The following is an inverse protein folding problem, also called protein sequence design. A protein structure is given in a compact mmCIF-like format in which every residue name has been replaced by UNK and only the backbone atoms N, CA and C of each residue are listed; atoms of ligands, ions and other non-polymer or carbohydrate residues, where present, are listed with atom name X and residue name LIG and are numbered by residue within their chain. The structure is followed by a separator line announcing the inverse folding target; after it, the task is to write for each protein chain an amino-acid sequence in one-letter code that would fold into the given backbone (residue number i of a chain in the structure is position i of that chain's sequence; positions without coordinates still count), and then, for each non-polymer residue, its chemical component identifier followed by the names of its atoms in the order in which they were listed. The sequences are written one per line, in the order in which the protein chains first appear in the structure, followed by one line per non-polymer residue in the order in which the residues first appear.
data_IF_868445494859
#
_entry.id   IF_868445494859
#
_cell.length_a   1.000
_cell.length_b   1.000
_cell.length_c   1.000
_cell.angle_alpha   90.00
_cell.angle_beta   90.00
_cell.angle_gamma   90.00
#
_symmetry.space_group_name_H-M   'P 1'
#
loop_
_entity.id
_entity.type
_entity.pdbx_description
1 polymer ?
#
# COMPACT_ATOMS: atom_id res chain seq x y z
N UNK A 1 17.86 -9.84 -19.87
CA UNK A 1 16.84 -9.29 -18.57
C UNK A 1 15.88 -7.63 -18.95
N UNK A 2 16.82 -7.28 -19.66
CA UNK A 2 15.64 -5.82 -20.12
C UNK A 2 14.42 -5.84 -20.66
N UNK A 3 14.50 -6.29 -22.06
CA UNK A 3 14.10 -6.82 -23.24
C UNK A 3 13.07 -7.67 -23.02
N UNK A 4 13.52 -8.76 -22.24
CA UNK A 4 11.81 -9.77 -21.70
C UNK A 4 11.35 -8.61 -21.04
N UNK A 5 11.52 -7.27 -20.27
CA UNK A 5 10.50 -7.11 -19.26
C UNK A 5 9.73 -5.97 -20.86
N UNK A 6 10.63 -5.14 -21.02
CA UNK A 6 10.12 -4.67 -22.28
C UNK A 6 9.45 -5.03 -23.03
N UNK A 7 9.66 -6.16 -23.22
CA UNK A 7 8.13 -7.08 -24.67
C UNK A 7 7.21 -7.43 -23.70
N UNK A 8 6.92 -7.73 -21.92
CA UNK A 8 5.88 -7.97 -21.36
C UNK A 8 5.18 -6.69 -20.78
N UNK A 9 5.84 -5.61 -21.03
CA UNK A 9 5.10 -4.16 -20.90
C UNK A 9 4.21 -3.76 -22.53
N UNK A 10 5.04 -4.00 -23.60
CA UNK A 10 4.29 -3.60 -24.74
C UNK A 10 3.01 -4.84 -24.55
N UNK A 11 3.36 -6.32 -24.40
CA UNK A 11 2.45 -7.05 -24.30
C UNK A 11 1.52 -6.69 -23.83
N UNK A 12 1.28 -6.34 -22.53
CA UNK A 12 0.36 -6.00 -21.40
C UNK A 12 -0.27 -4.57 -22.03
N UNK A 13 0.14 -3.76 -22.84
CA UNK A 13 -0.33 -2.47 -23.12
C UNK A 13 -1.10 -3.05 -24.54
N UNK A 14 -0.67 -3.66 -25.16
CA UNK A 14 -1.66 -4.13 -26.67
C UNK A 14 -2.60 -4.77 -26.35
N UNK A 15 -2.44 -6.21 -25.36
CA UNK A 15 -3.92 -6.75 -24.95
C UNK A 15 -5.26 -5.54 -24.28
N UNK A 16 -4.53 -4.69 -23.21
CA UNK A 16 -5.27 -3.66 -22.20
C UNK A 16 -6.06 -2.88 -23.56
N UNK A 17 -5.35 -2.40 -24.45
CA UNK A 17 -5.71 -1.62 -26.24
C UNK A 17 -6.69 -2.39 -26.57
N UNK A 18 -6.46 -3.69 -27.10
CA UNK A 18 -7.27 -4.69 -27.73
C UNK A 18 -8.54 -4.67 -27.23
N UNK A 19 -8.83 -5.26 -25.35
CA UNK A 19 -9.67 -5.21 -24.80
C UNK A 19 -10.60 -4.19 -24.69
N UNK A 20 -9.92 -2.81 -24.53
CA UNK A 20 -10.47 -1.24 -24.80
C UNK A 20 -11.55 -1.31 -25.92
N UNK A 21 -10.78 -1.70 -26.69
CA UNK A 21 -11.48 -1.12 -28.37
C UNK A 21 -12.63 -2.04 -29.09
N UNK A 22 -12.63 -3.70 -28.08
CA UNK A 22 -13.65 -4.59 -28.44
C UNK A 22 -14.77 -4.69 -27.83
N UNK A 23 -15.25 -3.48 -26.88
CA UNK A 23 -16.64 -3.51 -26.21
C UNK A 23 -18.03 -3.22 -27.31
N UNK A 24 -19.12 -4.35 -26.65
CA UNK A 24 -19.87 -4.15 -27.28
C UNK A 24 -20.74 -3.35 -26.57
N UNK A 25 -21.74 -1.98 -27.02
CA UNK A 25 -22.22 -0.88 -26.35
C UNK A 25 -22.54 -1.05 -24.96
N UNK A 26 -23.29 -2.25 -24.64
CA UNK A 26 -23.81 -2.84 -23.56
C UNK A 26 -23.65 -3.51 -22.64
N UNK A 27 -22.54 -4.10 -22.02
CA UNK A 27 -22.15 -4.73 -21.40
C UNK A 27 -20.95 -4.57 -20.70
N UNK A 28 -20.23 -3.62 -19.45
CA UNK A 28 -18.87 -3.21 -18.83
C UNK A 28 -18.46 -4.15 -18.61
N UNK A 29 -17.05 -4.18 -19.17
CA UNK A 29 -16.07 -5.06 -19.09
C UNK A 29 -14.90 -4.90 -19.05
N UNK A 30 -13.70 -5.56 -18.96
CA UNK A 30 -12.53 -5.40 -19.00
C UNK A 30 -11.45 -5.29 -17.77
N UNK A 31 -10.32 -4.89 -17.80
CA UNK A 31 -9.36 -5.56 -16.69
C UNK A 31 -8.93 -3.82 -15.99
N UNK A 32 -9.17 -3.93 -14.85
CA UNK A 32 -8.96 -2.56 -13.78
C UNK A 32 -6.93 -2.90 -13.36
N UNK A 33 -6.37 -2.40 -13.60
CA UNK A 33 -4.75 -2.72 -13.05
C UNK A 33 -4.51 -1.70 -11.79
N UNK A 34 -4.90 -2.23 -10.62
CA UNK A 34 -4.25 -1.42 -9.05
C UNK A 34 -3.11 -1.40 -8.50
N UNK A 35 -2.24 -0.82 -8.59
CA UNK A 35 -0.82 -0.82 -7.59
C UNK A 35 -1.01 -0.45 -6.07
N UNK A 36 -0.42 -1.37 -5.54
CA UNK A 36 -0.79 -1.58 -3.34
C UNK A 36 0.61 -1.61 -2.71
N UNK A 37 0.59 -1.10 -1.66
CA UNK A 37 1.31 -1.53 -0.43
C UNK A 37 0.48 -2.24 -0.10
N UNK A 38 1.17 -3.14 0.78
CA UNK A 38 0.28 -4.13 1.62
C UNK A 38 0.08 -2.78 3.24
N UNK A 39 -1.20 -2.92 3.43
CA UNK A 39 -2.14 -1.86 4.13
C UNK A 39 -3.63 -2.10 4.33
N UNK A 40 -3.87 -1.93 5.21
CA UNK A 40 -5.25 -2.45 6.06
C UNK A 40 -6.45 -1.50 5.50
N UNK A 41 -5.92 -0.60 4.52
CA UNK A 41 -6.83 0.18 3.48
C UNK A 41 -6.88 -0.31 2.08
N UNK A 42 -6.50 -1.90 1.96
CA UNK A 42 -6.32 -2.84 1.26
C UNK A 42 -7.60 -3.29 1.25
N UNK A 43 -8.51 -3.36 2.45
CA UNK A 43 -9.53 -4.56 2.80
C UNK A 43 -10.65 -3.32 2.52
N UNK A 44 -10.89 -1.87 3.05
CA UNK A 44 -11.50 -0.89 2.57
C UNK A 44 -11.59 -0.63 0.77
N UNK A 45 -10.65 -0.98 0.42
CA UNK A 45 -10.80 -1.05 -1.14
C UNK A 45 -11.34 -2.15 -1.89
N UNK A 46 -10.76 -3.12 -1.00
CA UNK A 46 -11.52 -4.53 -2.01
C UNK A 46 -12.98 -4.84 -1.47
N UNK A 47 -13.20 -4.40 -0.36
CA UNK A 47 -15.00 -3.99 0.21
C UNK A 47 -15.60 -3.20 -0.82
N UNK A 48 -15.64 -2.23 -1.95
CA UNK A 48 -15.68 -1.04 -3.11
C UNK A 48 -15.06 -2.22 -4.36
N UNK A 49 -14.60 -2.82 -4.45
CA UNK A 49 -14.42 -3.57 -5.66
C UNK A 49 -15.41 -4.96 -5.81
N UNK A 50 -15.83 -5.26 -4.12
CA UNK A 50 -16.79 -6.31 -4.33
C UNK A 50 -18.46 -5.56 -4.28
N UNK A 51 -18.33 -4.45 -4.11
CA UNK A 51 -19.86 -3.86 -4.55
C UNK A 51 -19.77 -3.50 -5.84
N UNK A 52 -18.54 -3.07 -6.41
CA UNK A 52 -18.57 -2.55 -8.19
C UNK A 52 -18.93 -3.77 -8.60
N UNK A 53 -18.50 -5.20 -8.35
CA UNK A 53 -18.59 -5.97 -9.02
C UNK A 53 -19.61 -6.78 -9.01
N UNK A 54 -20.50 -6.68 -8.37
CA UNK A 54 -21.93 -7.12 -8.09
C UNK A 54 -22.84 -6.37 -8.85
N UNK A 55 -22.23 -5.06 -9.44
CA UNK A 55 -22.98 -4.01 -10.55
C UNK A 55 -22.94 -4.72 -11.88
N UNK A 56 -20.98 -5.28 -11.92
CA UNK A 56 -20.36 -5.26 -13.03
C UNK A 56 -19.39 -6.62 -12.89
N UNK A 57 -20.31 -7.73 -13.24
CA UNK A 57 -19.48 -8.91 -12.77
C UNK A 57 -18.66 -9.19 -14.16
N UNK A 58 -18.28 -8.79 -15.09
CA UNK A 58 -17.55 -8.90 -16.41
C UNK A 58 -16.26 -8.40 -15.97
N UNK A 59 -16.11 -7.30 -14.97
CA UNK A 59 -15.22 -6.63 -14.90
C UNK A 59 -14.29 -7.47 -14.10
N UNK A 60 -13.13 -7.58 -13.82
CA UNK A 60 -11.58 -7.86 -13.54
C UNK A 60 -10.86 -6.86 -12.85
N UNK A 61 -10.22 -7.55 -11.84
CA UNK A 61 -9.02 -6.36 -11.00
C UNK A 61 -7.83 -7.20 -11.02
N UNK A 62 -6.99 -6.81 -11.08
CA UNK A 62 -5.53 -7.22 -10.93
C UNK A 62 -4.47 -6.21 -10.64
N UNK A 63 -4.19 -6.96 -9.04
CA UNK A 63 -3.45 -6.27 -7.58
C UNK A 63 -2.21 -6.57 -8.10
N UNK A 64 -1.21 -5.69 -8.19
CA UNK A 64 0.20 -5.32 -7.98
C UNK A 64 0.65 -5.08 -6.79
N UNK A 65 1.14 -5.63 -5.81
CA UNK A 65 1.94 -5.25 -4.71
C UNK A 65 3.30 -5.22 -4.75
N UNK A 66 3.62 -3.05 -4.71
CA UNK A 66 4.81 -2.42 -4.71
C UNK A 66 4.85 -1.61 -3.84
N UNK A 67 6.37 -0.89 -3.74
CA UNK A 67 6.31 0.26 -3.16
C UNK A 67 5.76 1.36 -3.80
N UNK A 68 5.35 2.81 -3.34
CA UNK A 68 4.84 3.95 -4.31
C UNK A 68 5.42 4.14 -5.03
N UNK A 69 7.07 4.35 -5.12
CA UNK A 69 7.38 4.62 -6.30
C UNK A 69 7.58 4.07 -7.64
N UNK A 70 7.50 2.61 -7.26
CA UNK A 70 7.36 1.66 -8.50
C UNK A 70 5.87 1.52 -8.99
N UNK A 71 4.70 1.90 -8.05
CA UNK A 71 3.57 2.25 -8.59
C UNK A 71 3.72 3.23 -9.44
N UNK A 72 4.42 4.22 -9.36
CA UNK A 72 3.72 5.37 -10.10
C UNK A 72 4.64 5.29 -11.28
N UNK A 73 6.12 4.61 -11.32
CA UNK A 73 6.32 4.26 -12.13
C UNK A 73 5.40 3.88 -13.44
N UNK A 74 4.63 2.74 -12.68
CA UNK A 74 4.03 1.94 -13.87
C UNK A 74 2.58 2.38 -14.18
N UNK A 75 2.12 3.42 -13.45
CA UNK A 75 0.81 4.40 -13.60
C UNK A 75 1.31 5.19 -14.97
N UNK A 76 2.97 5.73 -14.78
CA UNK A 76 3.00 6.52 -16.13
C UNK A 76 3.56 5.93 -17.32
N UNK A 77 3.85 4.59 -16.89
CA UNK A 77 3.59 3.73 -17.90
C UNK A 77 2.32 3.47 -18.45
N UNK A 78 1.26 3.45 -18.18
CA UNK A 78 0.02 3.10 -18.62
C UNK A 78 -0.42 1.40 -18.00
N UNK A 79 1.07 0.94 -17.32
CA UNK A 79 0.71 -0.48 -16.68
C UNK A 79 -0.61 -0.72 -15.76
N UNK A 80 -0.29 0.37 -14.70
CA UNK A 80 -1.71 0.41 -14.28
C UNK A 80 -2.16 1.71 -14.31
N UNK A 81 -3.60 1.45 -13.69
CA UNK A 81 -4.64 2.12 -13.90
C UNK A 81 -5.13 3.41 -12.85
N UNK A 82 -4.82 2.87 -11.41
CA UNK A 82 -4.61 3.44 -10.58
C UNK A 82 -4.05 2.45 -9.22
N UNK A 83 -3.24 3.70 -8.54
CA UNK A 83 -2.53 3.41 -7.11
C UNK A 83 -3.34 3.56 -5.71
N UNK A 84 -2.65 2.62 -4.52
CA UNK A 84 -3.04 3.23 -3.35
C UNK A 84 -1.97 3.31 -3.00
N UNK A 85 -1.73 4.30 -2.55
CA UNK A 85 -0.37 4.95 -2.10
C UNK A 85 -0.21 5.70 -0.56
N UNK A 86 0.58 5.24 0.18
CA UNK A 86 0.65 5.87 1.52
C UNK A 86 1.51 7.29 1.70
N UNK A 87 0.54 7.96 2.33
CA UNK A 87 1.78 9.43 2.80
C UNK A 87 2.55 9.24 3.13
N UNK A 88 4.01 10.06 3.28
CA UNK A 88 4.07 11.12 2.36
C UNK A 88 4.65 10.74 0.93
N UNK A 89 3.40 11.23 0.03
CA UNK A 89 3.76 10.96 -1.22
C UNK A 89 3.79 12.26 -2.28
N UNK A 90 4.54 12.49 -2.97
CA UNK A 90 3.90 13.25 -4.24
C UNK A 90 2.85 12.75 -5.27
N UNK A 91 1.79 14.01 -5.18
CA UNK A 91 0.75 13.63 -6.06
C UNK A 91 0.62 14.63 -7.00
N UNK A 92 1.45 15.48 -7.37
CA UNK A 92 1.65 16.89 -8.03
C UNK A 92 1.12 16.30 -9.55
N UNK A 93 1.32 15.26 -10.16
CA UNK A 93 1.23 14.82 -11.31
C UNK A 93 -0.30 13.93 -11.51
N UNK A 94 -0.54 13.69 -10.80
CA UNK A 94 -1.81 12.90 -9.97
C UNK A 94 -3.19 13.55 -9.90
N UNK A 95 -4.45 12.87 -9.99
CA UNK A 95 -6.09 13.21 -9.74
C UNK A 95 -5.49 12.56 -8.50
N UNK A 96 -6.20 12.69 -7.59
CA UNK A 96 -5.92 11.18 -6.17
C UNK A 96 -7.58 11.77 -5.56
N UNK A 97 -7.59 10.85 -4.41
CA UNK A 97 -9.01 10.73 -3.92
C UNK A 97 -8.00 10.12 -2.27
N UNK A 98 -8.43 11.07 -1.12
CA UNK A 98 -8.01 10.61 -0.06
C UNK A 98 -8.71 9.81 0.72
N UNK A 99 -8.08 8.28 1.23
CA UNK A 99 -8.98 7.23 2.31
C UNK A 99 -9.33 7.81 3.07
N UNK A 100 -10.13 7.92 3.85
CA UNK A 100 -11.08 8.81 5.52
C UNK A 100 -10.25 7.56 6.30
N UNK A 101 -9.75 6.41 6.17
CA UNK A 101 -8.87 5.65 7.13
C UNK A 101 -7.62 5.81 7.11
N UNK A 102 -6.88 6.14 8.53
CA UNK A 102 -5.66 6.52 8.42
C UNK A 102 -5.39 5.12 9.07
N UNK A 103 -3.90 4.79 8.65
CA UNK A 103 -3.42 3.48 8.95
C UNK A 103 -1.75 3.97 10.28
N UNK A 104 -2.38 3.17 11.46
CA UNK A 104 -1.42 3.19 12.22
C UNK A 104 -0.18 2.86 12.42
N UNK A 105 1.02 3.85 12.95
CA UNK A 105 2.38 2.89 13.15
C UNK A 105 2.26 2.20 14.18
N UNK A 106 3.40 1.09 14.65
CA UNK A 106 3.63 0.16 15.57
C UNK A 106 4.47 -0.37 15.17
N UNK A 107 5.12 -1.17 16.54
CA UNK A 107 5.88 -2.22 15.98
C UNK A 107 5.13 -3.46 15.79
N UNK A 108 5.78 -4.91 15.31
CA UNK A 108 5.50 -6.02 14.97
C UNK A 108 6.56 -6.75 16.20
N UNK A 109 6.15 -7.50 16.76
CA UNK A 109 7.00 -8.14 17.89
C UNK A 109 6.49 -9.65 18.09
N UNK A 110 7.35 -10.28 18.50
CA UNK A 110 7.20 -12.28 19.08
C UNK A 110 6.16 -12.08 19.84
N UNK A 111 5.16 -13.09 20.41
CA UNK A 111 4.58 -12.56 21.51
C UNK A 111 4.99 -13.25 22.70
N UNK A 112 6.36 -13.73 22.56
CA UNK A 112 6.92 -14.19 23.64
C UNK A 112 8.24 -13.14 23.96
N UNK A 113 8.15 -12.05 23.50
CA UNK A 113 8.80 -10.55 23.53
C UNK A 113 8.15 -10.05 24.76
N UNK A 114 9.54 -9.23 25.64
CA UNK A 114 8.82 -8.34 26.89
C UNK A 114 8.22 -7.41 26.22
N UNK A 115 8.24 -7.23 24.80
CA UNK A 115 7.89 -5.53 24.70
C UNK A 115 6.42 -6.19 24.23
N UNK A 116 5.83 -7.16 24.17
CA UNK A 116 4.43 -7.40 23.62
C UNK A 116 3.60 -7.52 24.91
N UNK A 117 3.79 -7.52 26.33
CA UNK A 117 3.29 -6.82 27.22
C UNK A 117 3.11 -5.57 27.39
N UNK A 118 3.45 -4.36 26.79
CA UNK A 118 3.52 -2.90 26.38
C UNK A 118 1.80 -3.27 25.88
N UNK A 119 1.34 -1.67 26.47
CA UNK A 119 0.11 -1.38 25.65
C UNK A 119 0.36 -0.48 24.43
N UNK A 120 1.54 0.17 24.18
CA UNK A 120 2.50 1.04 23.70
C UNK A 120 3.52 1.25 23.64
N UNK A 121 4.31 1.66 22.35
CA UNK A 121 5.74 1.40 22.47
C UNK A 121 6.11 3.39 22.26
N UNK A 122 7.00 3.46 23.39
CA UNK A 122 7.30 4.80 23.26
C UNK A 122 8.97 4.78 22.97
N UNK A 123 9.59 5.81 21.83
CA UNK A 123 10.64 5.98 21.53
C UNK A 123 12.19 5.52 22.15
N UNK A 124 12.06 5.42 23.98
CA UNK A 124 12.80 5.01 24.15
C UNK A 124 12.92 3.11 24.66
N UNK A 125 11.67 2.45 24.26
CA UNK A 125 11.82 1.16 24.60
C UNK A 125 12.83 0.65 22.79
N UNK A 126 13.00 1.08 22.18
CA UNK A 126 13.50 0.76 21.21
C UNK A 126 15.17 1.24 21.04
N UNK A 127 15.67 2.09 21.63
CA UNK A 127 17.19 2.27 21.41
C UNK A 127 17.89 1.14 21.93
N UNK A 128 17.82 -0.09 22.42
CA UNK A 128 18.43 -0.81 22.39
C UNK A 128 18.74 -1.90 21.49
N UNK A 129 17.19 -2.18 20.88
CA UNK A 129 16.34 -3.60 20.18
C UNK A 129 17.08 -3.28 18.80
N UNK A 130 17.27 -4.48 18.38
CA UNK A 130 17.58 -4.58 16.71
C UNK A 130 16.56 -4.13 16.08
N UNK A 131 16.18 -3.34 15.11
CA UNK A 131 15.19 -2.54 14.23
C UNK A 131 15.15 -3.01 12.85
N UNK A 132 14.15 -3.45 12.31
CA UNK A 132 13.97 -3.90 10.91
C UNK A 132 12.86 -2.68 10.26
N UNK A 133 13.39 -1.27 9.62
CA UNK A 133 12.77 -0.58 9.52
C UNK A 133 12.26 -0.89 8.14
N UNK A 134 11.54 -0.19 7.42
CA UNK A 134 10.87 0.60 6.01
C UNK A 134 12.59 1.34 5.06
N UNK A 135 12.38 1.09 4.29
CA UNK A 135 13.30 1.48 3.04
C UNK A 135 13.07 2.38 2.59
N UNK A 136 11.75 3.20 2.58
CA UNK A 136 11.79 4.18 2.16
C UNK A 136 11.81 5.59 2.12
N UNK A 137 12.25 6.43 1.69
CA UNK A 137 13.40 7.90 2.55
C UNK A 137 12.25 8.36 3.20
N UNK A 138 11.21 9.07 2.12
CA UNK A 138 10.25 9.71 2.97
C UNK A 138 9.55 9.48 4.30
N UNK A 139 9.29 8.25 4.51
CA UNK A 139 8.98 7.17 5.72
C UNK A 139 9.82 7.40 6.52
N UNK A 140 11.44 7.29 6.50
CA UNK A 140 11.87 7.35 7.73
C UNK A 140 12.24 8.65 7.81
N UNK A 141 11.97 10.11 7.39
CA UNK A 141 11.96 11.01 7.80
C UNK A 141 11.17 11.42 8.78
N UNK A 142 9.59 10.77 8.52
CA UNK A 142 8.55 10.87 9.87
C UNK A 142 8.64 9.45 10.32
N UNK A 143 9.67 8.82 10.28
CA UNK A 143 9.85 8.20 11.47
C UNK A 143 11.05 8.51 12.71
N UNK A 144 12.25 9.39 11.80
CA UNK A 144 13.03 10.10 12.60
C UNK A 144 12.87 11.60 13.16
N UNK A 145 11.39 11.98 12.70
CA UNK A 145 10.75 13.25 13.35
C UNK A 145 10.14 12.94 14.82
N UNK A 146 9.67 11.09 14.78
CA UNK A 146 8.76 10.45 15.84
C UNK A 146 9.64 10.10 17.14
N UNK A 147 11.00 9.39 16.51
CA UNK A 147 12.06 9.34 17.69
C UNK A 147 12.68 10.40 18.24
N UNK A 148 12.65 11.20 17.23
CA UNK A 148 13.60 12.61 17.92
C UNK A 148 15.16 11.97 18.33
N UNK A 149 15.19 12.74 19.15
CA UNK A 149 17.04 12.47 19.58
C UNK A 149 17.34 11.29 19.76
N UNK A 150 16.60 10.05 19.52
CA UNK A 150 16.77 8.65 19.65
C UNK A 150 17.14 8.38 18.86
N UNK A 151 16.76 8.63 17.06
CA UNK A 151 16.54 8.37 15.59
C UNK A 151 18.69 8.12 15.28
N UNK A 152 19.41 9.20 15.86
CA UNK A 152 20.99 8.14 15.55
C UNK A 152 21.31 7.36 16.43
N UNK A 153 20.41 7.11 17.27
CA UNK A 153 21.08 5.94 18.30
C UNK A 153 20.84 4.74 17.79
N UNK A 154 19.63 4.12 17.17
CA UNK A 154 18.77 3.16 16.55
C UNK A 154 19.72 2.27 15.90
N UNK A 155 19.50 0.84 16.29
CA UNK A 155 20.23 -0.83 15.48
C UNK A 155 19.61 -0.81 14.46
N UNK A 156 19.74 -0.65 13.15
CA UNK A 156 18.74 -0.98 12.17
C UNK A 156 19.34 -2.63 11.76
N UNK A 157 18.72 -3.24 11.92
CA UNK A 157 19.34 -4.61 11.64
C UNK A 157 19.11 -5.61 10.83
N UNK A 158 17.68 -4.95 9.87
CA UNK A 158 17.62 -5.08 8.15
C UNK A 158 16.51 -3.86 7.89
N UNK A 159 16.47 -4.14 6.45
CA UNK A 159 15.19 -2.57 5.90
C UNK A 159 14.07 -3.57 4.75
N UNK A 160 13.18 -2.83 4.70
CA UNK A 160 12.16 -4.17 4.17
C UNK A 160 11.42 -3.38 3.15
N UNK A 161 11.13 -3.79 2.50
CA UNK A 161 10.08 -2.52 1.19
C UNK A 161 8.45 -3.18 1.22
N UNK A 162 8.30 -4.47 1.82
CA UNK A 162 7.01 -5.46 1.77
C UNK A 162 7.02 -6.10 2.77
N UNK A 163 6.01 -5.49 4.15
CA UNK A 163 5.99 -6.04 5.89
C UNK A 163 6.02 -7.29 5.76
N UNK A 164 5.18 -8.34 4.99
CA UNK A 164 4.95 -10.15 5.07
C UNK A 164 6.88 -10.45 5.16
N UNK A 165 7.94 -10.16 4.52
CA UNK A 165 9.34 -10.33 4.52
C UNK A 165 10.06 -9.86 5.83
N UNK A 166 9.02 -8.63 6.39
CA UNK A 166 9.62 -8.06 7.67
C UNK A 166 8.48 -8.93 8.98
N UNK A 167 7.42 -9.79 9.00
CA UNK A 167 7.07 -10.51 9.36
C UNK A 167 7.55 -11.65 9.37
N UNK A 168 8.39 -12.39 8.68
CA UNK A 168 8.72 -13.23 8.55
C UNK A 168 10.70 -13.29 9.12
N UNK A 169 10.97 -11.85 9.47
CA UNK A 169 12.40 -11.43 10.02
C UNK A 169 12.06 -11.77 11.47
N UNK A 170 11.32 -11.13 11.96
CA UNK A 170 10.57 -10.74 13.36
C UNK A 170 10.31 -12.26 13.83
N UNK A 171 9.71 -12.91 13.35
CA UNK A 171 9.14 -14.79 13.41
C UNK A 171 10.21 -15.46 13.91
N UNK A 172 11.58 -14.99 12.88
CA UNK A 172 12.76 -16.00 13.25
C UNK A 172 13.99 -15.31 14.15
N UNK A 173 13.69 -14.15 14.83
CA UNK A 173 13.79 -12.99 15.87
C UNK A 173 15.47 -12.26 15.43
N UNK A 174 15.00 -11.91 13.78
CA UNK A 174 16.58 -10.89 13.35
C UNK A 174 16.11 -9.53 13.89
N UNK A 175 14.80 -9.16 14.45
CA UNK A 175 14.26 -7.68 15.13
C UNK A 175 13.09 -7.64 15.57
N UNK A 176 12.84 -6.36 16.05
CA UNK A 176 11.43 -5.93 15.95
C UNK A 176 11.11 -4.93 14.49
N UNK A 177 9.80 -5.04 13.95
CA UNK A 177 9.60 -4.42 12.57
C UNK A 177 8.97 -3.07 13.14
N UNK A 178 9.16 -2.08 12.72
CA UNK A 178 8.84 -0.58 12.43
C UNK A 178 7.54 -1.04 11.24
N UNK A 179 6.04 -0.88 11.71
CA UNK A 179 5.43 -1.09 10.31
C UNK A 179 3.78 -0.64 10.69
N UNK A 180 3.14 -0.50 9.76
CA UNK A 180 1.67 -0.11 9.63
C UNK A 180 1.06 -1.81 10.38
N UNK A 181 0.10 -1.19 11.18
CA UNK A 181 -1.02 -2.74 11.99
C UNK A 181 -1.53 -3.79 10.33
N UNK A 182 -1.65 -4.44 10.35
CA UNK A 182 -2.31 -5.31 9.44
C UNK A 182 -3.55 -5.97 9.77
N UNK A 183 -3.77 -5.81 10.96
CA UNK A 183 -4.60 -6.79 11.82
C UNK A 183 -4.12 -8.00 12.00
N UNK A 184 -4.66 -8.43 13.14
CA UNK A 184 -3.99 -9.66 13.98
C UNK A 184 -4.21 -11.30 13.17
N UNK A 185 -5.11 -10.93 12.39
CA UNK A 185 -5.38 -12.30 11.50
C UNK A 185 -4.60 -12.54 10.24
N UNK A 186 -3.33 -11.48 10.41
CA UNK A 186 -1.91 -11.84 9.39
C UNK A 186 -0.57 -12.48 10.54
N UNK A 187 -0.98 -12.80 11.43
CA UNK A 187 0.12 -12.93 12.43
C UNK A 187 -0.58 -14.07 13.43
N UNK A 188 0.37 -15.52 13.42
CA UNK A 188 -0.11 -16.67 14.42
C UNK A 188 0.67 -15.93 15.87
N UNK A 189 2.14 -16.08 15.92
CA UNK A 189 2.93 -16.16 16.71
C UNK A 189 3.31 -14.48 17.10
N UNK A 190 3.08 -13.54 16.20
CA UNK A 190 3.23 -12.31 16.27
C UNK A 190 2.21 -11.04 16.61
N UNK A 191 2.67 -10.13 17.48
CA UNK A 191 1.64 -9.09 17.70
C UNK A 191 2.12 -7.29 17.40
N UNK A 192 0.99 -7.20 17.21
CA UNK A 192 1.14 -5.65 16.38
C UNK A 192 0.89 -5.09 18.12
N UNK A 193 1.83 -3.82 18.40
CA UNK A 193 2.09 -3.21 19.55
C UNK A 193 1.66 -1.41 19.15
N UNK A 194 0.86 -0.45 19.20
CA UNK A 194 0.99 1.21 18.53
C UNK A 194 1.65 1.44 19.24
N UNK A 195 2.24 2.65 18.29
CA UNK A 195 3.03 3.79 19.03
C UNK A 195 2.76 5.06 19.64
N UNK A 196 3.40 5.41 20.97
CA UNK A 196 3.45 6.49 21.63
C UNK A 196 4.11 7.20 21.76
N UNK A 197 3.90 8.74 21.21
CA UNK A 197 2.97 9.04 20.59
C UNK A 197 2.38 8.77 19.11
N UNK A 198 1.22 8.40 19.44
CA UNK A 198 0.51 8.05 17.83
C UNK A 198 1.12 8.50 17.15
N UNK A 199 1.61 7.76 16.14
CA UNK A 199 1.74 7.98 14.66
C UNK A 199 1.17 7.55 13.40
N UNK A 200 0.32 8.43 12.66
CA UNK A 200 -0.92 7.85 11.63
C UNK A 200 -0.64 8.22 10.10
N UNK A 201 -0.46 7.48 9.71
CA UNK A 201 -0.04 7.93 8.08
C UNK A 201 -1.33 8.08 7.55
N UNK A 202 -2.03 9.03 6.53
CA UNK A 202 -3.17 8.98 5.48
C UNK A 202 -2.76 8.35 4.06
N UNK A 203 -3.62 7.39 3.42
CA UNK A 203 -3.24 7.35 2.06
C UNK A 203 -4.16 7.89 0.61
N UNK A 204 -3.96 7.76 -0.36
CA UNK A 204 -4.39 7.86 -1.60
C UNK A 204 -4.83 6.89 -2.56
N UNK A 205 -6.17 7.04 -2.89
CA UNK A 205 -6.03 6.49 -4.28
C UNK A 205 -5.42 7.46 -5.54
N UNK A 206 -4.75 6.93 -6.35
CA UNK A 206 -4.25 8.31 -7.65
C UNK A 206 -4.26 7.14 -8.53
N UNK A 207 -4.66 8.25 -9.75
CA UNK A 207 -4.22 8.03 -11.17
C UNK A 207 -3.60 9.17 -12.13
N UNK A 208 -3.40 8.84 -13.10
CA UNK A 208 -2.36 9.82 -14.15
C UNK A 208 -3.73 11.15 -14.38
N UNK A 209 -3.42 12.31 -14.24
CA UNK A 209 -3.64 13.68 -14.79
C UNK A 209 -3.79 13.29 -16.36
N UNK A 210 -5.25 14.12 -17.27
CA UNK A 210 -5.19 14.14 -18.37
C UNK A 210 -4.93 12.77 -19.63
N UNK A 211 -4.89 11.40 -18.78
CA UNK A 211 -5.30 10.40 -19.55
C UNK A 211 -6.52 9.83 -19.61
N UNK A 212 -6.68 9.01 -20.97
CA UNK A 212 -7.96 8.44 -21.28
C UNK A 212 -7.83 7.33 -20.46
N UNK A 213 -8.59 6.83 -19.66
CA UNK A 213 -9.18 5.76 -18.92
C UNK A 213 -9.83 4.84 -19.70
N UNK A 214 -9.24 3.19 -19.64
CA UNK A 214 -10.62 2.58 -20.02
C UNK A 214 -12.16 2.89 -19.39
N UNK A 215 -13.25 2.23 -19.95
CA UNK A 215 -14.33 2.76 -19.94
C UNK A 215 -14.32 1.73 -18.53
N UNK A 216 -14.15 0.14 -17.61
CA UNK A 216 -14.11 -0.03 -16.41
C UNK A 216 -13.50 0.88 -15.69
N UNK A 217 -12.10 1.27 -16.06
CA UNK A 217 -11.81 2.20 -14.77
C UNK A 217 -12.26 3.54 -14.53
N UNK A 218 -13.15 4.22 -15.74
CA UNK A 218 -13.46 5.31 -15.69
C UNK A 218 -14.92 4.98 -15.24
N UNK A 219 -15.58 4.15 -14.92
CA UNK A 219 -17.05 3.61 -14.09
C UNK A 219 -16.76 3.55 -12.81
N UNK A 220 -15.70 2.80 -12.69
CA UNK A 220 -15.07 2.58 -11.22
C UNK A 220 -14.45 3.83 -10.65
N UNK A 221 -13.54 4.65 -11.40
CA UNK A 221 -13.16 6.20 -10.43
C UNK A 221 -14.45 6.54 -10.01
N UNK A 222 -15.39 6.96 -11.36
CA UNK A 222 -16.90 7.62 -10.78
C UNK A 222 -17.82 6.80 -9.17
N UNK A 223 -17.35 5.70 -9.58
CA UNK A 223 -18.22 4.81 -8.66
C UNK A 223 -17.67 5.58 -6.91
N UNK A 224 -16.14 5.28 -7.32
CA UNK A 224 -15.28 5.42 -5.68
C UNK A 224 -15.75 6.77 -5.35
N UNK A 225 -15.43 7.96 -6.32
CA UNK A 225 -15.99 9.45 -5.96
C UNK A 225 -17.21 9.44 -5.14
N UNK A 226 -18.07 8.47 -5.49
CA UNK A 226 -19.36 8.76 -5.12
C UNK A 226 -19.42 7.90 -3.94
N UNK A 227 -18.77 7.42 -3.82
CA UNK A 227 -18.87 6.25 -2.42
C UNK A 227 -18.30 7.31 -1.30
N UNK A 228 -16.93 7.48 -1.67
CA UNK A 228 -16.52 8.83 -0.76
C UNK A 228 -16.96 10.12 -0.21
N UNK A 229 -17.79 10.65 -0.89
CA UNK A 229 -18.91 12.10 -0.34
C UNK A 229 -19.96 11.90 0.05
N UNK A 230 -20.28 10.43 0.55
CA UNK A 230 -20.74 10.01 0.96
C UNK A 230 -20.57 9.61 2.47
N UNK A 231 -19.53 9.46 3.01
CA UNK A 231 -18.60 9.25 3.84
C UNK A 231 -18.49 10.61 4.57
#
# INVERSE_FOLDING_TARGET
MLLKRRAQEIVSLSDKTVQELSHKEDVLSGEIAIGCGETKNMLFLSEQIRKFRQKYPLVQFSIHSAIADDIKERIEKGILDIGLLMEPVDVGKYEFIRIPQKEKWGILVRKDSELAAKESINPTYLTNVPLIMVKRELVKNELASWFGDYYEGLRIAATYNLILNAASMVECGVGVALCFDLGAAFYEDLCFIPLAPTLETGSVLVWKKNQTLGAATSQFMRYLRNAFQAL
#
